data_IF_740903023816
#
_entry.id   IF_740903023816
#
_cell.length_a   1.000
_cell.length_b   1.000
_cell.length_c   1.000
_cell.angle_alpha   90.00
_cell.angle_beta   90.00
_cell.angle_gamma   90.00
#
_symmetry.space_group_name_H-M   'P 1'
#
loop_
_entity.id
_entity.type
_entity.pdbx_description
1 polymer ?
#
# COMPACT_ATOMS: atom_id res chain seq x y z
N UNK A 1 4.60 17.28 -5.47
CA UNK A 1 4.63 17.17 -6.63
C UNK A 1 4.41 18.65 -6.31
N UNK A 2 5.20 19.32 -7.84
CA UNK A 2 5.02 20.60 -8.55
C UNK A 2 4.77 20.86 -9.76
N UNK A 3 3.66 22.04 -9.97
CA UNK A 3 2.93 22.04 -10.93
C UNK A 3 3.01 23.66 -11.16
N UNK A 4 2.88 24.51 -12.39
CA UNK A 4 2.60 25.13 -13.31
C UNK A 4 1.49 25.61 -13.57
N UNK A 5 0.48 26.76 -13.37
CA UNK A 5 -0.73 26.79 -14.31
C UNK A 5 -0.90 28.03 -13.92
N UNK A 6 -2.27 28.21 -14.57
CA UNK A 6 -2.96 30.00 -13.62
C UNK A 6 -3.34 29.68 -12.24
N UNK A 7 -3.46 31.01 -11.25
CA UNK A 7 -3.99 31.06 -10.59
C UNK A 7 -5.42 30.61 -10.22
N UNK A 8 -6.71 30.75 -11.04
CA UNK A 8 -8.07 30.51 -10.71
C UNK A 8 -7.48 28.55 -10.71
N UNK A 9 -6.85 28.31 -12.31
CA UNK A 9 -6.71 26.75 -12.24
C UNK A 9 -6.46 26.55 -10.75
N UNK A 10 -5.29 26.70 -10.27
CA UNK A 10 -4.36 26.29 -9.17
C UNK A 10 -5.22 26.15 -8.07
N UNK A 11 -6.07 26.90 -8.08
CA UNK A 11 -7.14 27.11 -6.22
C UNK A 11 -8.53 26.01 -7.05
N UNK A 12 -8.42 25.74 -8.03
CA UNK A 12 -9.46 24.67 -8.34
C UNK A 12 -9.30 23.06 -8.49
N UNK A 13 -7.61 23.05 -8.71
CA UNK A 13 -7.42 21.99 -8.41
C UNK A 13 -6.43 21.70 -6.69
N UNK A 14 -6.78 22.34 -6.11
CA UNK A 14 -5.88 22.31 -4.83
C UNK A 14 -6.92 21.04 -3.86
N UNK A 15 -8.22 21.32 -3.90
CA UNK A 15 -8.66 20.56 -3.59
C UNK A 15 -9.05 18.78 -4.03
N UNK A 16 -8.90 18.71 -5.21
CA UNK A 16 -9.09 17.40 -5.79
C UNK A 16 -7.59 16.55 -5.86
N UNK A 17 -6.73 17.69 -6.39
CA UNK A 17 -5.28 16.85 -6.05
C UNK A 17 -4.80 16.92 -4.18
N UNK A 18 -5.20 17.76 -3.64
CA UNK A 18 -4.93 17.03 -2.25
C UNK A 18 -5.84 15.68 -1.56
N UNK A 19 -7.36 15.74 -2.07
CA UNK A 19 -7.93 15.15 -1.36
C UNK A 19 -7.33 13.53 -1.97
N UNK A 20 -6.95 13.42 -3.31
CA UNK A 20 -6.42 12.01 -3.87
C UNK A 20 -5.17 11.62 -3.40
N UNK A 21 -3.85 12.64 -2.86
CA UNK A 21 -2.63 12.87 -2.79
C UNK A 21 -2.76 11.78 -1.16
N UNK A 22 -3.50 12.76 -0.12
CA UNK A 22 -3.75 12.61 1.28
C UNK A 22 -4.28 11.02 1.59
N UNK A 23 -5.23 10.83 0.95
CA UNK A 23 -6.01 9.63 1.08
C UNK A 23 -4.65 8.43 0.61
N UNK A 24 -4.43 8.50 -0.87
CA UNK A 24 -3.47 7.16 -1.16
C UNK A 24 -2.75 7.17 -0.71
N UNK A 25 -1.63 8.46 -0.06
CA UNK A 25 -0.35 8.15 0.93
C UNK A 25 -0.72 7.62 2.17
N UNK A 26 -1.87 8.05 2.50
CA UNK A 26 -2.06 7.69 4.51
C UNK A 26 -2.07 5.84 3.79
N UNK A 27 -3.03 5.22 3.03
CA UNK A 27 -3.09 4.13 2.92
C UNK A 27 -1.98 3.28 2.20
N UNK A 28 -0.82 3.85 1.13
CA UNK A 28 0.23 3.10 0.74
C UNK A 28 1.18 3.39 2.05
N UNK A 29 1.06 4.29 2.70
CA UNK A 29 2.05 4.33 3.95
C UNK A 29 1.63 3.07 5.31
N UNK A 30 0.27 3.04 5.14
CA UNK A 30 0.05 1.89 6.28
C UNK A 30 0.36 0.38 5.41
N UNK A 31 -0.18 0.57 4.20
CA UNK A 31 0.12 -1.14 3.60
C UNK A 31 1.99 -1.34 3.50
N UNK A 32 2.44 -0.12 3.21
CA UNK A 32 4.16 -0.67 3.15
C UNK A 32 4.53 -1.28 4.58
N UNK A 33 4.05 -0.65 5.71
CA UNK A 33 4.47 -0.86 6.99
C UNK A 33 3.71 -2.46 7.31
N UNK A 34 2.56 -2.88 6.78
CA UNK A 34 2.00 -3.84 6.71
C UNK A 34 2.78 -5.06 5.80
N UNK A 35 3.36 -4.83 4.61
CA UNK A 35 4.22 -5.68 4.08
C UNK A 35 5.47 -5.67 4.25
N UNK A 36 6.02 -4.76 5.11
CA UNK A 36 7.21 -5.00 5.97
C UNK A 36 7.29 -5.85 7.21
N UNK A 37 6.15 -5.94 7.85
CA UNK A 37 5.53 -6.51 8.58
C UNK A 37 5.36 -8.06 8.48
N UNK A 38 5.19 -8.50 7.28
CA UNK A 38 4.47 -9.68 6.39
C UNK A 38 5.58 -10.10 6.09
N UNK A 39 6.77 -9.79 5.62
CA UNK A 39 7.62 -10.50 5.64
C UNK A 39 7.73 -10.82 4.05
N UNK A 40 7.95 -12.33 3.70
CA UNK A 40 7.99 -13.05 2.85
C UNK A 40 6.55 -13.48 2.38
N UNK A 41 5.58 -13.54 3.68
CA UNK A 41 4.28 -13.72 3.74
C UNK A 41 2.92 -12.68 2.89
N UNK A 42 1.70 -13.28 1.49
CA UNK A 42 1.45 -12.37 0.85
C UNK A 42 0.35 -11.76 2.12
N UNK A 43 0.18 -11.00 1.29
CA UNK A 43 -0.95 -9.80 1.94
C UNK A 43 -2.42 -9.68 0.75
N UNK A 44 -3.60 -10.01 1.51
CA UNK A 44 -4.57 -9.76 0.80
C UNK A 44 -5.29 -8.88 1.36
N UNK A 45 -5.65 -7.84 -0.12
CA UNK A 45 -6.43 -6.54 0.25
C UNK A 45 -8.10 -6.92 0.63
N UNK A 46 -8.67 -6.75 1.89
CA UNK A 46 -9.99 -6.98 2.06
C UNK A 46 -11.03 -5.91 2.70
N UNK A 47 -10.58 -4.61 2.59
CA UNK A 47 -11.44 -3.65 2.93
C UNK A 47 -12.70 -2.75 2.31
N UNK A 48 -12.99 -3.51 1.10
CA UNK A 48 -13.87 -2.98 0.23
C UNK A 48 -15.37 -2.79 0.64
N UNK A 49 -15.77 -3.43 1.60
CA UNK A 49 -16.81 -3.39 2.86
C UNK A 49 -16.85 -2.30 4.16
N UNK A 50 -15.37 -1.93 4.11
CA UNK A 50 -15.26 -0.62 4.96
C UNK A 50 -14.90 0.61 4.87
N UNK A 51 -15.37 0.81 3.93
CA UNK A 51 -14.98 1.79 3.07
C UNK A 51 -15.72 2.46 2.28
N UNK A 52 -16.04 4.02 1.49
CA UNK A 52 -16.44 4.35 0.47
C UNK A 52 -15.99 3.46 -0.75
N UNK A 53 -17.17 3.24 -1.62
CA UNK A 53 -16.93 2.61 -2.86
C UNK A 53 -15.35 2.86 -3.92
N UNK A 54 -15.54 4.08 -3.85
CA UNK A 54 -14.34 4.79 -4.88
C UNK A 54 -13.27 4.79 -3.97
N UNK A 55 -13.21 4.85 -2.62
CA UNK A 55 -11.67 4.87 -1.92
C UNK A 55 -11.85 3.38 -1.59
N UNK A 56 -12.60 2.37 -1.83
CA UNK A 56 -12.34 0.89 -1.81
C UNK A 56 -11.35 0.63 -2.64
N UNK A 57 -11.66 1.00 -4.48
CA UNK A 57 -10.77 0.94 -5.64
C UNK A 57 -9.58 1.41 -5.40
N UNK A 58 -9.65 2.30 -5.16
CA UNK A 58 -7.87 3.45 -4.50
C UNK A 58 -7.13 2.49 -3.60
N UNK A 59 -7.55 2.26 -2.09
CA UNK A 59 -7.15 1.43 -1.41
C UNK A 59 -6.56 0.31 -1.92
N UNK A 60 -7.40 -0.30 -2.85
CA UNK A 60 -6.47 -1.95 -3.21
C UNK A 60 -5.43 -1.65 -4.43
N UNK A 61 -5.79 -0.39 -5.08
CA UNK A 61 -4.47 -0.02 -5.96
C UNK A 61 -3.00 0.46 -5.20
N UNK A 62 -3.19 1.37 -3.92
CA UNK A 62 -1.92 1.76 -3.11
C UNK A 62 -1.71 0.66 -2.71
N UNK A 63 -1.97 -0.60 -2.03
CA UNK A 63 -2.35 -1.32 -1.26
C UNK A 63 -0.55 -2.42 -2.45
N UNK A 64 -1.65 -2.89 -3.53
CA UNK A 64 -0.58 -3.52 -4.56
C UNK A 64 0.20 -2.46 -4.77
N UNK A 65 0.25 -1.34 -5.05
CA UNK A 65 1.82 -1.11 -5.67
C UNK A 65 3.13 -0.83 -4.08
N UNK A 66 2.30 -0.71 -3.20
CA UNK A 66 3.09 -1.35 -1.84
C UNK A 66 3.66 -2.57 -1.61
N UNK A 67 2.94 -3.66 -1.88
CA UNK A 67 3.72 -5.16 -1.85
C UNK A 67 2.37 -5.71 -1.58
N UNK A 68 0.98 -5.75 -1.43
CA UNK A 68 0.12 -6.43 -1.56
C UNK A 68 0.01 -7.35 -2.60
N UNK A 69 -0.43 -8.91 -2.52
CA UNK A 69 -0.19 -9.72 -4.00
C UNK A 69 -1.49 -9.59 -4.25
N UNK A 70 -2.52 -9.43 -3.61
CA UNK A 70 -3.86 -9.40 -4.19
C UNK A 70 -4.96 -8.60 -3.86
N UNK A 71 -6.43 -8.83 -4.18
CA UNK A 71 -7.52 -7.74 -3.78
C UNK A 71 -8.41 -8.72 -3.47
N UNK A 72 -9.57 -8.16 -3.05
CA UNK A 72 -10.90 -8.59 -2.86
C UNK A 72 -11.73 -8.23 -4.23
N UNK A 73 -11.58 -6.59 -4.43
CA UNK A 73 -12.07 -5.91 -5.16
C UNK A 73 -11.92 -6.60 -6.59
N UNK A 74 -12.82 -6.42 -7.19
CA UNK A 74 -13.02 -6.46 -8.20
C UNK A 74 -12.99 -5.75 -9.61
N UNK A 75 -13.28 -4.03 -8.89
CA UNK A 75 -13.33 -3.36 -9.82
C UNK A 75 -11.89 -2.85 -10.18
N UNK A 76 -11.21 -2.96 -9.15
CA UNK A 76 -9.26 -2.49 -9.09
C UNK A 76 -9.19 -3.57 -9.76
N UNK A 77 -9.41 -5.06 -9.98
CA UNK A 77 -8.91 -5.92 -10.53
C UNK A 77 -9.22 -5.42 -12.08
N UNK A 78 -10.48 -4.74 -12.94
CA UNK A 78 -10.80 -4.85 -14.23
C UNK A 78 -10.05 -3.63 -14.59
N UNK A 79 -9.73 -2.35 -13.60
CA UNK A 79 -9.40 -1.22 -13.85
C UNK A 79 -7.45 -1.45 -13.75
N UNK A 80 -7.39 -1.41 -13.36
CA UNK A 80 -5.93 -1.98 -12.66
C UNK A 80 -5.29 -2.71 -13.01
N UNK A 81 -5.62 -3.78 -13.34
CA UNK A 81 -5.13 -5.10 -13.70
C UNK A 81 -4.56 -5.74 -12.35
N UNK A 82 -4.87 -5.49 -10.73
CA UNK A 82 -4.57 -6.07 -9.72
C UNK A 82 -5.21 -7.39 -9.19
N UNK A 83 -4.39 -8.34 -9.46
CA UNK A 83 -4.31 -9.59 -8.80
C UNK A 83 -5.91 -9.75 -7.79
N UNK A 84 -6.54 -10.71 -8.63
CA UNK A 84 -7.97 -10.88 -7.28
C UNK A 84 -7.60 -11.93 -6.66
N UNK A 85 -8.16 -11.91 -5.34
CA UNK A 85 -8.32 -13.54 -4.52
C UNK A 85 -9.46 -12.82 -3.71
N UNK A 86 -10.01 -14.13 -2.88
CA UNK A 86 -11.14 -14.31 -2.30
C UNK A 86 -11.25 -15.41 -1.96
N UNK A 87 -12.06 -15.37 -0.69
CA UNK A 87 -12.18 -16.64 -0.08
C UNK A 87 -13.62 -16.72 0.15
N UNK A 88 -14.96 -17.55 0.69
CA UNK A 88 -16.27 -17.61 1.29
C UNK A 88 -16.44 -16.87 2.21
N UNK A 89 -17.89 -16.17 2.71
CA UNK A 89 -18.01 -15.38 3.71
C UNK A 89 -18.48 -16.55 4.82
N UNK A 90 -19.06 -16.52 6.01
CA UNK A 90 -19.76 -17.25 7.06
C UNK A 90 -20.94 -17.51 6.64
N UNK A 91 -21.52 -16.42 5.74
CA UNK A 91 -23.05 -16.68 5.18
C UNK A 91 -23.14 -17.53 3.86
N UNK A 92 -21.90 -17.86 3.42
CA UNK A 92 -21.94 -19.19 2.84
C UNK A 92 -22.12 -20.44 3.38
N UNK A 93 -21.35 -20.14 4.31
CA UNK A 93 -21.35 -22.00 5.40
C UNK A 93 -22.85 -22.04 6.00
N UNK A 94 -23.13 -20.67 6.24
CA UNK A 94 -24.41 -20.57 7.29
C UNK A 94 -25.70 -21.00 6.26
N UNK A 95 -25.91 -20.97 4.68
CA UNK A 95 -26.82 -21.16 4.06
C UNK A 95 -27.08 -22.64 3.71
N UNK A 96 -26.10 -23.01 3.89
CA UNK A 96 -26.00 -24.73 3.40
C UNK A 96 -26.21 -25.45 5.21
N UNK A 97 -27.49 -26.53 4.75
CA UNK A 97 -27.75 -27.62 5.80
C UNK A 97 -26.79 -27.98 6.56
N UNK A 98 -24.99 -28.11 6.53
CA UNK A 98 -23.98 -28.46 7.10
C UNK A 98 -22.91 -27.62 6.29
N UNK A 99 -21.66 -27.54 7.50
CA UNK A 99 -20.33 -27.29 6.95
C UNK A 99 -19.89 -28.10 6.11
N UNK A 100 -20.32 -28.85 5.80
CA UNK A 100 -19.79 -30.45 4.79
C UNK A 100 -20.02 -30.17 3.70
N UNK A 101 -21.37 -29.76 3.96
CA UNK A 101 -22.37 -29.60 1.98
C UNK A 101 -21.50 -28.34 1.72
N UNK A 102 -21.11 -26.90 2.33
CA UNK A 102 -21.04 -26.33 1.77
C UNK A 102 -19.53 -25.98 1.44
N UNK A 103 -18.73 -26.69 2.32
CA UNK A 103 -17.29 -27.02 1.81
C UNK A 103 -17.21 -27.96 0.54
N UNK A 104 -17.82 -29.15 0.45
CA UNK A 104 -18.08 -29.67 -0.84
C UNK A 104 -18.13 -28.77 -1.85
N UNK A 105 -19.45 -28.28 -1.62
CA UNK A 105 -19.98 -27.56 -2.99
C UNK A 105 -19.14 -26.35 -3.46
N UNK A 106 -18.33 -26.08 -2.10
CA UNK A 106 -17.31 -24.70 -2.86
C UNK A 106 -15.72 -25.45 -3.44
N UNK A 107 -15.89 -26.76 -3.36
CA UNK A 107 -14.29 -27.83 -3.76
C UNK A 107 -14.94 -27.87 -4.82
N UNK A 108 -15.77 -28.22 -5.36
CA UNK A 108 -16.54 -28.89 -6.41
C UNK A 108 -16.19 -27.66 -7.14
N UNK A 109 -16.84 -26.53 -7.74
CA UNK A 109 -17.11 -24.97 -8.22
C UNK A 109 -15.85 -24.85 -8.55
N UNK A 110 -14.61 -24.83 -7.05
CA UNK A 110 -13.30 -24.05 -7.41
C UNK A 110 -11.72 -25.28 -7.16
N UNK A 111 -12.34 -26.29 -7.36
CA UNK A 111 -11.11 -26.96 -6.85
C UNK A 111 -10.75 -27.31 -6.01
N UNK A 112 -9.76 -28.26 -5.19
CA UNK A 112 -8.94 -28.93 -4.55
C UNK A 112 -8.32 -27.46 -3.94
N UNK A 113 -7.47 -26.81 -4.88
CA UNK A 113 -6.60 -25.64 -4.62
C UNK A 113 -7.38 -23.80 -3.75
N UNK A 114 -8.64 -24.63 -3.55
CA UNK A 114 -9.58 -23.15 -3.14
C UNK A 114 -8.97 -23.03 -1.51
N UNK A 115 -9.67 -21.66 -0.64
CA UNK A 115 -9.14 -21.59 0.99
C UNK A 115 -10.52 -21.45 1.11
N UNK A 116 -10.86 -22.69 2.36
CA UNK A 116 -12.15 -22.97 3.10
C UNK A 116 -11.86 -22.33 3.93
N UNK A 117 -13.19 -21.22 5.00
CA UNK A 117 -13.32 -20.94 5.91
C UNK A 117 -14.27 -21.56 6.70
N UNK A 118 -12.83 -21.84 8.08
CA UNK A 118 -12.97 -22.89 9.17
C UNK A 118 -13.41 -22.75 10.45
N UNK A 119 -13.60 -21.20 11.21
CA UNK A 119 -14.24 -21.05 12.03
C UNK A 119 -15.86 -20.29 12.42
N UNK A 120 -16.50 -21.06 11.69
CA UNK A 120 -17.99 -20.65 11.02
C UNK A 120 -19.00 -21.32 12.15
N UNK A 121 -18.30 -22.47 13.40
CA UNK A 121 -18.60 -23.35 14.07
C UNK A 121 -17.60 -23.78 15.29
N UNK A 122 -17.00 -24.96 15.11
CA UNK A 122 -15.69 -25.42 16.01
C UNK A 122 -14.75 -25.46 14.92
N UNK A 123 -13.42 -24.80 15.09
CA UNK A 123 -12.60 -25.00 14.06
C UNK A 123 -11.99 -26.12 14.38
N UNK A 124 -11.39 -26.86 15.05
CA UNK A 124 -11.27 -28.15 14.93
C UNK A 124 -11.95 -29.16 14.34
N UNK A 125 -12.85 -29.34 14.70
CA UNK A 125 -14.22 -30.41 13.63
C UNK A 125 -14.45 -30.09 12.15
N UNK A 126 -14.00 -28.48 11.98
CA UNK A 126 -14.23 -27.75 10.57
C UNK A 126 -12.75 -28.15 9.81
N UNK A 127 -11.49 -28.58 10.34
CA UNK A 127 -10.40 -28.52 9.94
C UNK A 127 -10.56 -30.27 9.29
N UNK A 128 -11.02 -31.29 10.06
CA UNK A 128 -11.08 -32.58 10.03
C UNK A 128 -12.36 -32.78 8.41
N UNK A 129 -13.24 -31.95 8.99
CA UNK A 129 -14.41 -32.05 7.46
C UNK A 129 -13.85 -31.29 6.37
N UNK A 130 -12.74 -30.32 6.60
CA UNK A 130 -12.21 -29.72 5.02
C UNK A 130 -11.51 -30.94 4.35
N UNK A 131 -10.44 -31.52 5.25
CA UNK A 131 -9.63 -32.52 4.61
C UNK A 131 -10.52 -33.63 4.21
N UNK A 132 -11.24 -33.95 4.89
CA UNK A 132 -12.48 -35.06 4.54
C UNK A 132 -13.29 -34.76 3.23
N UNK A 133 -13.41 -33.68 2.84
CA UNK A 133 -14.05 -33.22 1.83
C UNK A 133 -13.15 -33.10 0.17
N UNK A 134 -12.17 -32.01 1.06
CA UNK A 134 -10.89 -31.92 -0.14
C UNK A 134 -9.60 -32.39 -0.51
N UNK A 135 -9.66 -33.52 0.58
CA UNK A 135 -8.17 -34.50 0.46
C UNK A 135 -6.83 -33.26 1.39
N UNK A 136 -6.17 -34.50 1.55
CA UNK A 136 -4.52 -33.58 2.18
C UNK A 136 -4.33 -32.30 1.06
N UNK A 137 -4.37 -32.04 -0.03
CA UNK A 137 -3.91 -31.79 -1.20
C UNK A 137 -5.10 -30.33 -1.22
N UNK A 138 -5.57 -29.81 -0.11
CA UNK A 138 -6.27 -28.76 0.07
C UNK A 138 -5.38 -27.29 -0.24
N UNK A 139 -5.72 -26.07 -0.73
CA UNK A 139 -4.96 -25.39 -0.79
C UNK A 139 -4.82 -24.17 0.16
N UNK A 140 -5.82 -24.34 1.01
CA UNK A 140 -5.88 -23.60 2.14
C UNK A 140 -6.82 -23.35 3.34
N UNK A 141 -6.65 -23.20 4.49
CA UNK A 141 -7.76 -22.82 5.57
C UNK A 141 -7.49 -21.24 5.65
N UNK A 142 -8.66 -21.06 6.30
CA UNK A 142 -8.46 -19.47 6.50
C UNK A 142 -9.36 -19.05 8.14
N UNK A 143 -9.01 -18.51 8.88
CA UNK A 143 -9.33 -18.16 10.52
C UNK A 143 -9.60 -16.85 10.22
N UNK A 144 -10.63 -16.31 10.84
CA UNK A 144 -10.92 -15.03 10.34
C UNK A 144 -11.69 -14.79 12.53
N UNK A 145 -11.84 -14.99 13.38
CA UNK A 145 -12.13 -15.08 14.69
C UNK A 145 -11.03 -15.81 15.65
N UNK A 146 -11.23 -15.02 16.91
CA UNK A 146 -10.32 -15.60 18.04
C UNK A 146 -9.31 -15.46 18.61
N UNK A 147 -8.52 -16.29 19.37
CA UNK A 147 -6.69 -16.37 19.32
C UNK A 147 -6.37 -17.00 18.61
N UNK A 148 -6.02 -15.79 17.48
CA UNK A 148 -5.42 -16.24 16.28
C UNK A 148 -3.74 -16.80 16.33
N UNK A 149 -2.97 -16.74 17.42
CA UNK A 149 -1.75 -17.10 17.35
C UNK A 149 -2.13 -18.79 18.02
N UNK A 150 -3.28 -19.29 19.25
CA UNK A 150 -3.27 -20.24 19.56
C UNK A 150 -3.94 -20.87 18.24
N UNK A 151 -4.99 -20.33 17.83
CA UNK A 151 -5.50 -21.10 17.17
C UNK A 151 -4.49 -21.87 15.69
N UNK A 152 -3.80 -20.92 15.16
CA UNK A 152 -2.95 -20.94 13.87
C UNK A 152 -2.20 -22.21 14.80
N UNK A 153 -1.65 -22.60 15.87
CA UNK A 153 -0.99 -23.32 16.02
C UNK A 153 -1.64 -24.68 16.02
N UNK A 154 -2.61 -24.77 16.66
CA UNK A 154 -3.53 -25.79 16.56
C UNK A 154 -3.71 -26.40 15.66
N UNK A 155 -4.66 -25.33 14.45
CA UNK A 155 -4.55 -25.86 13.26
C UNK A 155 -3.87 -26.54 12.47
N UNK A 156 -2.64 -25.94 12.52
CA UNK A 156 -1.43 -26.58 12.03
C UNK A 156 -0.82 -28.31 12.28
N UNK A 157 -0.90 -28.11 13.78
CA UNK A 157 -1.01 -29.92 14.17
C UNK A 157 -2.11 -30.29 13.79
N UNK A 158 -3.20 -30.35 13.49
CA UNK A 158 -4.66 -30.57 13.32
C UNK A 158 -4.56 -31.24 11.89
N UNK A 159 -4.19 -30.05 10.76
CA UNK A 159 -3.71 -30.46 9.44
C UNK A 159 -1.87 -31.77 9.22
N UNK A 160 -1.43 -31.67 9.94
CA UNK A 160 -0.14 -32.00 10.21
C UNK A 160 -0.59 -33.46 10.31
N UNK A 161 -1.55 -33.79 11.38
CA UNK A 161 -2.08 -35.18 12.22
C UNK A 161 -2.98 -35.74 10.74
N UNK A 162 -3.63 -34.99 10.12
CA UNK A 162 -4.24 -35.65 8.78
C UNK A 162 -3.59 -35.87 7.40
N UNK A 163 -2.38 -35.53 7.46
CA UNK A 163 -1.22 -35.49 6.24
C UNK A 163 -1.25 -34.23 5.88
N UNK A 164 -1.83 -33.40 6.24
CA UNK A 164 -2.25 -32.20 4.58
C UNK A 164 -0.91 -30.88 5.48
N UNK A 165 0.19 -31.56 5.30
CA UNK A 165 1.19 -30.58 5.70
C UNK A 165 1.62 -29.66 4.77
N UNK A 166 1.09 -29.67 3.47
CA UNK A 166 0.82 -29.26 2.42
C UNK A 166 -0.30 -27.78 2.39
N UNK A 167 -1.34 -27.75 3.28
CA UNK A 167 -1.99 -26.93 3.40
C UNK A 167 -1.97 -25.85 4.07
N UNK A 168 -1.69 -24.18 3.59
CA UNK A 168 -1.55 -23.14 4.12
C UNK A 168 -2.98 -22.84 5.22
N UNK A 169 -2.28 -21.73 5.66
CA UNK A 169 -3.07 -21.31 7.05
C UNK A 169 -3.06 -19.56 6.73
N UNK A 170 -4.42 -18.89 6.53
CA UNK A 170 -4.88 -17.71 6.17
C UNK A 170 -5.35 -17.00 7.62
N UNK A 171 -4.34 -16.03 7.62
CA UNK A 171 -5.29 -15.16 9.03
C UNK A 171 -5.95 -13.82 8.66
N UNK A 172 -7.03 -13.69 9.43
CA UNK A 172 -8.11 -12.67 9.08
C UNK A 172 -8.83 -12.17 10.21
N UNK A 173 -8.84 -10.71 10.21
CA UNK A 173 -9.84 -10.55 11.44
C UNK A 173 -8.66 -9.03 12.40
N UNK A 174 -9.16 -8.21 11.93
CA UNK A 174 -9.18 -6.88 12.04
C UNK A 174 -7.49 -6.74 11.99
N UNK A 175 -6.39 -6.95 11.45
CA UNK A 175 -5.04 -7.11 11.53
C UNK A 175 -4.23 -5.58 10.97
N UNK A 176 -3.58 -5.50 11.53
CA UNK A 176 -2.80 -3.88 11.06
C UNK A 176 -1.47 -4.85 11.57
N UNK A 177 -0.27 -3.96 10.98
CA UNK A 177 1.13 -3.89 11.14
C UNK A 177 1.76 -4.40 12.40
N UNK A 178 1.39 -3.65 13.60
CA UNK A 178 1.52 -5.23 14.83
C UNK A 178 1.14 -5.91 14.90
N UNK A 179 -0.18 -6.30 14.85
CA UNK A 179 -0.69 -7.82 14.97
C UNK A 179 -0.18 -8.46 13.76
N UNK A 180 0.53 -8.36 12.75
CA UNK A 180 0.89 -8.87 11.64
C UNK A 180 2.62 -9.67 12.23
N UNK A 181 2.92 -8.16 12.54
CA UNK A 181 4.43 -8.49 13.54
C UNK A 181 4.71 -9.61 14.46
N UNK A 182 3.49 -9.56 15.59
CA UNK A 182 3.18 -10.34 16.44
C UNK A 182 2.88 -11.82 16.18
N UNK A 183 2.15 -11.93 14.95
CA UNK A 183 2.11 -13.36 14.66
C UNK A 183 3.59 -14.06 13.47
N UNK A 184 4.96 -13.12 13.58
CA UNK A 184 5.61 -13.49 13.26
C UNK A 184 6.19 -14.90 13.22
N UNK A 185 5.79 -15.12 14.55
CA UNK A 185 6.35 -16.52 14.78
C UNK A 185 5.38 -17.93 14.91
N UNK A 186 4.01 -17.52 13.84
CA UNK A 186 3.61 -18.39 14.36
C UNK A 186 3.20 -19.06 12.73
N UNK A 187 2.75 -20.07 12.45
CA UNK A 187 2.45 -20.97 11.33
C UNK A 187 1.44 -20.28 10.51
N UNK A 188 1.42 -19.26 9.91
CA UNK A 188 0.94 -18.42 9.08
C UNK A 188 1.81 -18.46 7.61
N UNK A 189 0.94 -18.79 6.54
CA UNK A 189 1.17 -18.66 5.49
C UNK A 189 0.67 -17.43 4.91
N UNK A 190 -0.02 -16.44 4.84
CA UNK A 190 -0.80 -15.06 4.55
C UNK A 190 -1.78 -14.60 5.27
N UNK A 191 -1.91 -13.40 5.17
CA UNK A 191 -2.84 -12.48 5.68
C UNK A 191 -3.87 -11.69 5.03
N UNK A 192 -4.94 -11.52 5.83
CA UNK A 192 -6.43 -10.43 4.83
C UNK A 192 -6.30 -9.53 5.72
N UNK A 193 -6.15 -8.31 5.02
CA UNK A 193 -6.69 -7.10 6.10
C UNK A 193 -7.58 -6.24 5.45
N UNK A 194 -8.64 -5.86 6.40
CA UNK A 194 -9.24 -4.89 5.80
C UNK A 194 -9.35 -3.66 6.34
N UNK A 195 -10.39 -3.14 7.39
CA UNK A 195 -10.37 -1.86 8.20
C UNK A 195 -9.30 -1.28 8.63
N UNK A 196 -8.28 -1.74 8.86
CA UNK A 196 -6.48 -0.98 9.22
C UNK A 196 -6.28 -0.55 7.99
N UNK A 197 -6.42 -1.06 7.09
CA UNK A 197 -5.81 -1.18 5.38
C UNK A 197 -6.80 0.74 5.29
N UNK A 198 -7.60 0.14 5.09
CA UNK A 198 -8.68 1.23 4.29
C UNK A 198 -9.14 2.67 5.17
N UNK A 199 -8.64 2.58 6.49
CA UNK A 199 -8.33 3.70 7.36
C UNK A 199 -7.13 4.24 7.89
N UNK A 200 -6.07 3.71 6.43
CA UNK A 200 -4.39 4.21 7.08
C UNK A 200 -3.91 3.67 8.23
N UNK A 201 -4.05 2.64 8.91
CA UNK A 201 -4.07 2.27 10.38
C UNK A 201 -3.74 3.67 11.14
N UNK A 202 -5.29 4.31 11.42
CA UNK A 202 -5.73 5.29 12.03
C UNK A 202 -5.02 6.64 11.94
N UNK A 203 -4.55 6.51 11.01
CA UNK A 203 -4.05 7.99 9.76
C UNK A 203 -4.42 8.44 8.72
N UNK A 204 -5.72 8.81 8.81
CA UNK A 204 -6.89 9.08 7.75
C UNK A 204 -6.41 9.90 6.39
N UNK A 205 -4.90 10.41 6.33
CA UNK A 205 -4.49 11.66 5.71
C UNK A 205 -3.29 11.97 6.08
N UNK A 206 -2.49 11.64 4.99
CA UNK A 206 -1.20 12.30 4.81
C UNK A 206 -0.40 13.37 5.28
N UNK A 207 -1.59 14.08 5.40
CA UNK A 207 -1.29 15.29 5.98
C UNK A 207 -0.66 16.30 4.93
N UNK A 208 -0.69 16.01 3.56
CA UNK A 208 -0.16 16.92 2.75
C UNK A 208 -1.00 18.20 2.41
N UNK A 209 -0.02 19.25 2.05
CA UNK A 209 -0.32 20.55 2.56
C UNK A 209 -0.56 21.40 0.89
N UNK A 210 -0.70 22.20 0.58
CA UNK A 210 -0.85 22.92 -0.79
C UNK A 210 -0.42 24.33 -0.84
N UNK A 211 0.85 24.94 -1.05
CA UNK A 211 0.69 26.20 -1.00
C UNK A 211 1.53 26.51 -2.55
N UNK A 212 1.09 27.95 -2.71
CA UNK A 212 1.65 28.90 -3.49
C UNK A 212 3.80 28.94 -3.43
N UNK A 213 4.18 28.49 -4.19
CA UNK A 213 5.64 29.04 -4.26
C UNK A 213 6.05 30.20 -5.05
N UNK A 214 5.98 30.27 -5.86
CA UNK A 214 6.15 31.63 -6.99
C UNK A 214 4.80 32.02 -8.08
N UNK A 215 5.14 32.75 -8.56
CA UNK A 215 4.17 33.67 -9.01
C UNK A 215 5.15 34.34 -10.07
N UNK A 216 4.21 34.66 -11.63
CA UNK A 216 5.08 35.05 -12.84
C UNK A 216 5.09 36.71 -11.75
N UNK A 217 5.87 37.83 -12.53
CA UNK A 217 6.69 38.96 -12.57
C UNK A 217 5.54 39.60 -13.54
N UNK A 218 4.74 39.43 -14.34
CA UNK A 218 3.72 39.61 -15.41
C UNK A 218 3.47 39.00 -15.84
N UNK A 219 2.22 39.52 -16.69
CA UNK A 219 1.37 38.51 -17.49
C UNK A 219 1.56 37.84 -18.85
N UNK A 220 2.65 38.22 -18.99
CA UNK A 220 3.62 37.37 -20.35
C UNK A 220 3.54 35.86 -20.04
N UNK A 221 3.29 34.93 -20.70
CA UNK A 221 4.16 33.76 -21.16
C UNK A 221 5.22 33.51 -20.37
N UNK A 222 6.14 33.70 -21.11
CA UNK A 222 8.01 33.34 -20.79
C UNK A 222 7.89 34.67 -19.50
N UNK A 223 7.37 35.13 -19.10
CA UNK A 223 7.91 36.07 -17.49
C UNK A 223 8.55 35.26 -16.09
N UNK A 224 9.87 36.20 -15.92
CA UNK A 224 10.10 35.69 -14.76
C UNK A 224 9.58 35.05 -13.10
N UNK A 225 9.79 33.65 -12.79
CA UNK A 225 8.85 33.65 -11.77
C UNK A 225 9.80 34.17 -10.50
N UNK A 226 8.85 35.00 -9.61
CA UNK A 226 9.36 35.86 -8.45
C UNK A 226 9.16 34.35 -7.46
N UNK A 227 9.86 34.07 -6.24
CA UNK A 227 9.85 33.31 -5.31
C UNK A 227 9.03 33.86 -4.43
N UNK A 228 7.52 33.38 -3.63
CA UNK A 228 6.47 34.12 -3.01
C UNK A 228 6.64 32.56 -1.49
N UNK A 229 6.21 33.37 -0.72
CA UNK A 229 6.73 32.26 1.08
C UNK A 229 5.35 33.01 2.07
N UNK A 230 4.84 32.41 2.48
CA UNK A 230 4.08 32.76 3.70
C UNK A 230 5.39 32.69 5.14
N UNK A 231 5.55 33.84 6.19
CA UNK A 231 6.15 34.35 6.81
C UNK A 231 5.88 34.25 8.29
N UNK A 232 4.84 33.07 8.97
CA UNK A 232 4.02 33.11 9.79
C UNK A 232 4.65 32.96 11.08
N UNK A 233 4.78 33.08 12.43
CA UNK A 233 5.93 32.89 13.19
C UNK A 233 5.03 31.28 13.19
N UNK A 234 6.02 30.30 13.30
CA UNK A 234 6.41 28.82 13.67
C UNK A 234 5.69 27.90 12.74
N UNK A 235 5.55 28.58 11.54
CA UNK A 235 5.06 27.66 9.73
C UNK A 235 5.89 28.58 8.89
N UNK A 236 7.14 28.79 8.79
CA UNK A 236 7.73 29.90 7.81
C UNK A 236 7.42 28.82 6.17
N UNK A 237 7.25 29.35 5.20
CA UNK A 237 7.47 28.67 4.20
C UNK A 237 8.71 29.00 3.02
N UNK A 238 9.60 28.59 2.13
CA UNK A 238 10.37 28.66 1.38
C UNK A 238 9.75 28.68 0.43
N UNK A 239 9.51 29.82 -0.45
CA UNK A 239 9.40 30.38 -2.02
C UNK A 239 10.37 29.72 -3.30
N UNK A 240 9.93 29.59 -3.81
CA UNK A 240 10.50 29.06 -5.61
C UNK A 240 10.42 27.47 -5.67
N UNK A 241 10.54 26.95 -6.74
CA UNK A 241 11.01 25.93 -7.03
C UNK A 241 11.88 25.49 -6.27
N UNK A 242 11.65 24.01 -6.03
CA UNK A 242 12.20 23.13 -5.30
C UNK A 242 12.73 21.83 -5.95
N UNK A 243 13.76 21.19 -5.95
CA UNK A 243 14.57 20.25 -6.91
C UNK A 243 14.78 18.97 -5.12
N UNK A 244 14.55 17.60 -5.66
CA UNK A 244 14.50 16.88 -4.63
C UNK A 244 15.87 15.58 -4.89
N UNK A 245 16.81 15.62 -4.77
CA UNK A 245 17.69 14.40 -4.37
C UNK A 245 17.61 13.35 -3.24
N UNK A 246 17.74 11.97 -3.54
CA UNK A 246 17.98 11.00 -2.36
C UNK A 246 19.83 10.78 -2.61
N UNK A 247 20.46 11.61 -1.34
CA UNK A 247 22.26 10.84 -1.63
C UNK A 247 22.43 9.78 -0.68
N UNK A 248 22.65 8.35 -1.39
CA UNK A 248 22.94 6.62 -0.85
C UNK A 248 25.13 7.19 -0.35
N UNK A 249 24.61 6.07 0.42
CA UNK A 249 26.44 5.59 0.46
C UNK A 249 26.87 4.83 -1.10
N UNK A 250 28.00 4.51 -0.88
CA UNK A 250 28.57 3.20 -1.65
C UNK A 250 28.05 1.82 -2.20
N UNK A 251 26.82 1.29 -0.87
CA UNK A 251 26.22 0.52 -1.49
C UNK A 251 24.95 0.82 -1.51
N UNK A 252 24.74 2.19 -2.11
CA UNK A 252 23.46 2.39 -2.59
C UNK A 252 22.46 2.57 -0.95
N UNK A 253 22.28 2.81 0.29
CA UNK A 253 21.65 3.09 1.13
C UNK A 253 21.46 4.16 1.50
N UNK A 254 20.63 4.99 1.60
CA UNK A 254 19.82 6.17 1.51
C UNK A 254 20.53 6.89 2.83
N UNK A 255 21.36 8.33 2.88
CA UNK A 255 21.75 8.94 3.81
C UNK A 255 21.00 9.75 4.17
N UNK A 256 20.93 10.67 3.17
CA UNK A 256 19.50 11.88 3.44
C UNK A 256 19.30 12.22 2.09
N UNK A 257 18.24 13.30 2.37
CA UNK A 257 16.91 13.75 1.33
C UNK A 257 17.73 15.24 1.44
N UNK A 258 18.40 15.25 0.28
CA UNK A 258 18.26 17.04 -0.09
C UNK A 258 17.70 17.39 -1.04
N UNK A 259 16.94 19.08 -0.31
CA UNK A 259 16.32 20.15 -1.15
C UNK A 259 16.82 21.30 -1.56
N UNK A 260 17.25 21.54 -2.78
CA UNK A 260 17.57 23.14 -3.45
C UNK A 260 16.81 23.73 -4.05
N UNK A 261 17.46 24.84 -4.22
CA UNK A 261 16.37 25.69 -5.43
C UNK A 261 16.64 25.74 -6.66
N UNK A 262 17.55 25.30 -6.77
CA UNK A 262 18.68 25.27 -8.26
C UNK A 262 18.66 23.75 -8.52
N UNK A 263 18.26 23.37 -10.09
CA UNK A 263 18.53 22.23 -10.53
C UNK A 263 20.12 21.66 -10.31
N UNK A 264 19.34 20.19 -9.15
CA UNK A 264 20.84 19.51 -8.64
C UNK A 264 21.74 19.13 -9.68
N UNK A 265 22.79 18.75 -10.13
CA UNK A 265 23.85 18.20 -10.81
C UNK A 265 24.64 16.60 -10.18
N UNK A 266 23.42 15.82 -10.29
CA UNK A 266 23.09 14.24 -9.43
C UNK A 266 24.23 13.92 -9.75
N UNK A 267 25.28 13.54 -8.68
CA UNK A 267 26.15 12.91 -8.93
C UNK A 267 25.84 11.34 -8.63
N UNK A 268 26.79 10.32 -8.93
CA UNK A 268 26.71 8.76 -9.15
C UNK A 268 25.90 8.53 -7.90
N UNK A 269 26.13 9.03 -6.53
CA UNK A 269 25.08 8.22 -5.67
C UNK A 269 24.10 9.06 -5.49
N UNK A 270 23.64 9.88 -6.03
CA UNK A 270 22.27 10.68 -6.02
C UNK A 270 21.15 10.07 -6.73
N UNK A 271 20.05 10.09 -6.67
CA UNK A 271 18.78 9.70 -7.45
C UNK A 271 18.24 11.03 -7.17
N UNK A 272 17.38 10.86 -8.17
CA UNK A 272 16.24 12.67 -8.24
C UNK A 272 15.13 12.26 -7.96
N UNK A 273 14.10 12.80 -6.86
CA UNK A 273 12.83 12.16 -6.26
C UNK A 273 11.64 12.66 -7.41
N UNK A 274 11.80 13.70 -8.46
CA UNK A 274 10.92 14.07 -8.69
C UNK A 274 11.05 14.04 -10.04
N UNK A 275 9.91 13.55 -10.91
CA UNK A 275 9.89 12.81 -12.03
C UNK A 275 8.94 13.51 -12.88
N UNK A 276 8.72 14.27 -13.74
CA UNK A 276 7.80 14.30 -14.93
C UNK A 276 6.97 13.77 -14.89
N UNK A 277 5.87 14.12 -14.35
CA UNK A 277 4.17 13.30 -15.38
C UNK A 277 3.66 13.92 -15.99
N UNK A 278 3.56 15.49 -16.08
CA UNK A 278 2.82 16.01 -17.17
C UNK A 278 3.97 17.28 -17.74
N UNK A 279 3.74 17.28 -19.24
CA UNK A 279 4.81 18.21 -19.44
C UNK A 279 4.09 18.59 -20.67
N UNK A 280 4.32 20.12 -20.90
CA UNK A 280 3.06 20.80 -21.81
C UNK A 280 1.97 20.54 -22.26
N UNK A 281 0.94 19.96 -21.16
CA UNK A 281 -0.40 19.77 -20.75
C UNK A 281 -0.39 18.25 -21.15
N UNK A 282 0.47 17.04 -22.02
CA UNK A 282 0.48 15.73 -22.26
C UNK A 282 0.68 15.20 -20.91
N UNK A 283 0.35 13.94 -20.33
CA UNK A 283 1.12 12.86 -19.70
C UNK A 283 2.33 12.52 -20.80
N UNK A 284 3.56 12.66 -19.57
CA UNK A 284 4.57 12.00 -19.74
C UNK A 284 4.70 10.77 -20.02
N UNK A 285 5.12 10.09 -21.38
CA UNK A 285 5.37 8.68 -21.35
C UNK A 285 3.90 7.96 -21.93
N UNK A 286 3.06 8.50 -22.07
CA UNK A 286 1.79 8.37 -22.85
C UNK A 286 1.84 8.74 -23.88
N UNK A 287 1.14 8.04 -25.36
CA UNK A 287 0.77 8.97 -26.37
C UNK A 287 -0.80 8.74 -26.60
N UNK A 288 -1.38 8.14 -25.61
CA UNK A 288 -3.01 8.28 -25.41
C UNK A 288 -3.31 7.90 -23.78
N UNK A 289 -4.17 8.87 -23.42
CA UNK A 289 -5.14 8.54 -22.29
C UNK A 289 -5.60 7.09 -21.77
N UNK A 290 -6.08 6.15 -22.79
CA UNK A 290 -6.77 4.82 -22.73
C UNK A 290 -5.62 3.88 -23.12
N UNK A 291 -4.30 4.50 -22.82
CA UNK A 291 -3.13 3.47 -22.52
C UNK A 291 -3.18 2.60 -21.10
N UNK A 292 -2.53 1.72 -21.23
CA UNK A 292 -2.94 0.22 -20.78
C UNK A 292 -2.26 0.67 -18.91
N UNK A 293 -3.21 1.18 -17.79
CA UNK A 293 -3.11 1.37 -16.90
C UNK A 293 -2.55 0.41 -15.80
N UNK A 294 -2.36 -0.53 -16.23
CA UNK A 294 -2.05 -1.86 -15.36
C UNK A 294 -0.36 -1.45 -15.34
N UNK A 295 -0.13 -1.41 -16.72
CA UNK A 295 1.36 -1.06 -16.95
C UNK A 295 2.23 -0.20 -16.02
N UNK A 296 1.85 1.02 -15.52
CA UNK A 296 1.51 2.14 -14.74
C UNK A 296 1.57 1.90 -13.48
N UNK A 297 0.70 0.81 -13.16
CA UNK A 297 0.74 0.33 -11.41
C UNK A 297 1.55 -0.57 -11.51
N UNK A 298 2.06 -1.48 -12.32
CA UNK A 298 3.29 -2.39 -12.17
C UNK A 298 4.42 -1.69 -12.35
N UNK A 299 4.73 -0.33 -12.19
CA UNK A 299 5.86 0.35 -12.71
C UNK A 299 5.78 1.20 -11.21
N UNK A 300 4.89 1.61 -10.81
CA UNK A 300 4.57 2.05 -9.53
C UNK A 300 5.11 1.55 -8.36
N UNK A 301 4.51 -0.01 -8.73
CA UNK A 301 5.08 -1.27 -7.69
C UNK A 301 7.00 -1.25 -7.60
N UNK A 302 7.16 -1.39 -9.20
CA UNK A 302 8.83 -1.72 -8.73
C UNK A 302 9.37 -0.35 -8.28
N UNK A 303 8.83 0.72 -8.69
CA UNK A 303 9.74 2.09 -8.35
C UNK A 303 9.74 2.28 -6.44
N UNK A 304 8.29 1.49 -5.90
CA UNK A 304 8.51 1.67 -4.67
C UNK A 304 9.44 0.70 -3.79
N UNK A 305 9.60 -0.74 -4.84
CA UNK A 305 10.34 -1.41 -4.04
C UNK A 305 11.93 -1.27 -4.04
N UNK A 306 12.13 -0.47 -5.25
CA UNK A 306 13.38 0.02 -5.38
C UNK A 306 13.74 1.54 -4.32
N UNK A 307 12.76 1.57 -3.93
CA UNK A 307 12.94 2.80 -3.34
C UNK A 307 13.14 2.56 -1.74
N UNK A 308 12.55 1.48 -1.71
CA UNK A 308 12.08 0.72 -0.15
C UNK A 308 13.60 0.31 -0.10
N UNK A 309 14.10 -0.56 -0.65
CA UNK A 309 15.37 -1.35 -1.16
C UNK A 309 16.91 -0.11 -0.40
N UNK A 310 16.37 0.85 -1.04
CA UNK A 310 17.47 2.34 -0.52
C UNK A 310 17.44 2.39 1.00
N UNK A 311 16.46 2.20 2.02
CA UNK A 311 16.29 2.92 3.02
C UNK A 311 17.06 1.58 3.89
N UNK A 312 18.01 2.33 5.46
CA UNK A 312 18.45 1.63 6.14
C UNK A 312 17.72 0.54 7.25
N UNK A 313 17.92 -0.13 7.77
CA UNK A 313 17.41 -1.12 7.96
C UNK A 313 16.46 -0.70 9.62
N UNK A 314 16.76 0.33 10.35
CA UNK A 314 16.21 0.47 10.75
C UNK A 314 15.06 1.96 10.77
N UNK A 315 14.84 2.22 9.45
CA UNK A 315 14.06 2.51 8.87
C UNK A 315 12.44 2.21 8.63
N UNK A 316 13.01 0.26 8.67
CA UNK A 316 11.72 -0.39 8.50
C UNK A 316 11.11 -0.68 9.78
N UNK A 317 11.26 -0.17 10.82
CA UNK A 317 10.88 -0.40 11.97
C UNK A 317 9.47 0.00 12.09
N UNK A 318 8.79 -0.42 13.15
CA UNK A 318 7.49 -0.15 13.10
C UNK A 318 6.95 0.71 14.36
N UNK A 319 7.85 1.12 15.25
CA UNK A 319 8.59 2.00 15.94
C UNK A 319 8.05 3.82 15.77
N UNK A 320 7.28 4.23 16.23
CA UNK A 320 7.16 5.85 15.94
C UNK A 320 8.63 6.42 16.51
N UNK A 321 9.38 7.32 16.20
CA UNK A 321 10.44 7.63 15.75
C UNK A 321 10.74 9.03 14.99
N UNK A 322 12.08 9.45 15.16
CA UNK A 322 12.46 10.72 14.36
C UNK A 322 12.77 9.95 12.76
N UNK A 323 12.39 11.14 11.96
CA UNK A 323 12.72 10.20 10.22
C UNK A 323 14.21 9.74 10.16
N UNK A 324 14.00 8.71 9.76
CA UNK A 324 15.34 7.67 9.51
C UNK A 324 16.02 8.18 8.61
N UNK A 325 15.86 9.37 7.71
CA UNK A 325 16.82 9.72 6.62
C UNK A 325 16.30 11.18 6.78
N UNK A 326 17.19 12.38 7.22
CA UNK A 326 17.53 13.68 7.63
C UNK A 326 16.78 14.54 6.28
N UNK A 327 16.12 15.36 6.01
CA UNK A 327 15.92 15.99 5.20
C UNK A 327 16.98 17.14 5.30
N UNK A 328 17.85 17.46 4.08
CA UNK A 328 18.76 18.87 4.36
C UNK A 328 18.01 20.06 3.31
N UNK A 329 18.19 21.24 3.63
CA UNK A 329 18.01 22.30 2.82
C UNK A 329 19.38 22.71 2.55
N UNK A 330 19.68 22.98 0.80
CA UNK A 330 20.81 23.34 0.75
C UNK A 330 20.76 24.95 0.87
N UNK A 331 21.58 25.49 1.40
CA UNK A 331 21.54 27.27 1.06
C UNK A 331 21.09 27.48 -0.24
N UNK A 332 20.51 28.57 -0.66
CA UNK A 332 20.82 29.15 -1.73
C UNK A 332 22.25 30.06 -2.07
N UNK A 333 22.66 29.92 -3.28
CA UNK A 333 23.75 30.77 -3.83
C UNK A 333 23.75 32.02 -3.46
N UNK A 334 24.46 32.77 -2.13
CA UNK A 334 24.54 34.09 -1.66
C UNK A 334 24.08 34.30 -0.25
N UNK A 335 23.29 33.08 0.63
CA UNK A 335 22.79 33.05 1.79
C UNK A 335 24.39 32.39 2.25
N UNK A 336 25.29 33.24 2.47
CA UNK A 336 26.54 33.26 3.54
C UNK A 336 26.25 34.09 4.62
#
# INVERSE_FOLDING_TARGET
MLFRSTFAEAVLLETVTLSILNHDCAIASAASRMVTAAGDRPLIEMGSRRTHEWAAVASARAAYITGFASTSNLRARFEYGVPSAGTSAHAFTLVHDSERHAFWAQVEVLGKATTLLVDTYDVPRAVRTAIEVAGPELGAVRIDSGDLPVLARQVRAELDSLGATGTRIILTGDLDEYSIAALGAVPVDGYGVGTSLVTGSGAATAALVYKLVARSSSEAADSELVPVAKRSVGKPGRGGRKWAVRHRDADGTALSERISLSPPDPGPRDRELLVPLVAGGEIVGRSDVSADVSADVSAARERHRAALAELPPYALQLSRGYPAIPTVFEPAEGDE
#
